data_IF_333383860245
#
_entry.id   IF_333383860245
#
_cell.length_a   1.000
_cell.length_b   1.000
_cell.length_c   1.000
_cell.angle_alpha   90.00
_cell.angle_beta   90.00
_cell.angle_gamma   90.00
#
_symmetry.space_group_name_H-M   'P 1'
#
loop_
_entity.id
_entity.type
_entity.pdbx_description
1 polymer ?
#
# COMPACT_ATOMS: atom_id res chain seq x y z
N UNK A 1 11.09 -49.99 -34.38
CA UNK A 1 11.05 -48.10 -34.62
C UNK A 1 9.08 -47.88 -34.44
N UNK A 2 8.77 -48.12 -33.02
CA UNK A 2 8.64 -46.42 -32.20
C UNK A 2 7.60 -45.95 -32.99
N UNK A 3 6.69 -45.61 -32.10
CA UNK A 3 6.53 -44.77 -31.09
C UNK A 3 4.74 -45.31 -30.49
N UNK A 4 4.68 -45.00 -29.32
CA UNK A 4 4.74 -44.61 -27.89
C UNK A 4 3.79 -43.64 -28.23
N UNK A 5 2.43 -43.46 -28.27
CA UNK A 5 1.21 -42.55 -27.77
C UNK A 5 0.73 -42.72 -25.77
N UNK A 6 2.00 -42.03 -24.67
CA UNK A 6 1.64 -42.82 -23.84
C UNK A 6 0.60 -41.68 -22.98
N UNK A 7 0.12 -42.00 -21.90
CA UNK A 7 -1.10 -40.97 -21.08
C UNK A 7 -0.24 -39.08 -21.48
N UNK A 8 0.47 -38.97 -21.71
CA UNK A 8 1.43 -37.31 -21.48
C UNK A 8 0.45 -37.00 -22.61
N UNK A 9 -0.18 -37.02 -23.65
CA UNK A 9 -1.30 -36.21 -24.70
C UNK A 9 -2.78 -35.89 -23.88
N UNK A 10 -2.97 -36.70 -23.24
CA UNK A 10 -3.96 -36.63 -22.62
C UNK A 10 -3.85 -35.60 -20.96
N UNK A 11 -3.19 -35.49 -20.63
CA UNK A 11 -2.66 -34.21 -19.24
C UNK A 11 -2.29 -33.40 -19.85
N UNK A 12 -1.91 -32.93 -20.77
CA UNK A 12 -1.97 -31.23 -21.40
C UNK A 12 -3.23 -31.01 -21.86
N UNK A 13 -4.31 -31.37 -22.19
CA UNK A 13 -5.39 -31.50 -23.02
C UNK A 13 -6.20 -30.94 -21.60
N UNK A 14 -6.21 -31.20 -20.37
CA UNK A 14 -6.67 -31.23 -19.20
C UNK A 14 -6.29 -29.75 -18.56
N UNK A 15 -5.15 -29.58 -18.46
CA UNK A 15 -3.84 -28.00 -17.86
C UNK A 15 -3.99 -26.82 -19.06
N UNK A 16 -4.76 -27.26 -19.64
CA UNK A 16 -4.96 -26.34 -21.00
C UNK A 16 -6.83 -25.42 -20.35
N UNK A 17 -7.18 -26.47 -19.54
CA UNK A 17 -8.97 -25.39 -19.16
C UNK A 17 -8.85 -24.68 -18.29
N UNK A 18 -8.08 -24.22 -17.58
CA UNK A 18 -8.13 -23.31 -16.02
C UNK A 18 -6.80 -22.32 -16.41
N UNK A 19 -6.84 -21.77 -17.08
CA UNK A 19 -5.92 -20.08 -16.55
C UNK A 19 -6.89 -19.30 -17.24
N UNK A 20 -8.31 -19.03 -16.70
CA UNK A 20 -9.10 -17.42 -17.15
C UNK A 20 -8.40 -16.62 -16.31
N UNK A 21 -7.52 -15.99 -17.02
CA UNK A 21 -6.33 -14.96 -17.43
C UNK A 21 -7.48 -13.64 -17.29
N UNK A 22 -8.01 -13.29 -16.23
CA UNK A 22 -8.75 -12.53 -15.73
C UNK A 22 -7.44 -10.95 -16.02
N UNK A 23 -7.44 -10.64 -16.94
CA UNK A 23 -7.38 -9.28 -17.70
C UNK A 23 -7.70 -8.36 -16.36
N UNK A 24 -6.96 -7.57 -15.70
CA UNK A 24 -6.67 -6.20 -14.65
C UNK A 24 -7.67 -5.47 -15.47
N UNK A 25 -8.98 -5.46 -14.91
CA UNK A 25 -10.09 -4.61 -15.04
C UNK A 25 -9.52 -3.29 -14.78
N UNK A 26 -9.75 -2.23 -15.96
CA UNK A 26 -8.71 -0.39 -15.28
C UNK A 26 -9.71 0.24 -14.21
N UNK A 27 -10.69 -0.34 -13.81
CA UNK A 27 -10.54 -0.48 -12.15
C UNK A 27 -10.35 -0.77 -11.19
N UNK A 28 -9.47 -1.46 -11.55
CA UNK A 28 -8.71 -2.10 -10.54
C UNK A 28 -7.51 -1.78 -9.98
N UNK A 29 -6.77 -0.70 -11.21
CA UNK A 29 -6.00 -0.30 -11.21
C UNK A 29 -5.61 1.18 -10.67
N UNK A 30 -7.35 1.74 -10.74
CA UNK A 30 -7.52 2.77 -10.42
C UNK A 30 -8.28 3.06 -9.12
N UNK A 31 -8.39 1.83 -8.12
CA UNK A 31 -8.57 1.81 -6.61
C UNK A 31 -7.30 1.63 -5.64
N UNK A 32 -6.07 0.01 -6.39
CA UNK A 32 -5.15 0.19 -6.41
C UNK A 32 -4.31 1.75 -5.73
N UNK A 33 -4.22 2.36 -6.89
CA UNK A 33 -3.99 3.87 -7.09
C UNK A 33 -4.41 5.01 -6.25
N UNK A 34 -5.60 4.66 -5.87
CA UNK A 34 -6.06 5.76 -4.90
C UNK A 34 -6.11 5.20 -3.14
N UNK A 35 -6.08 3.70 -2.87
CA UNK A 35 -5.09 3.32 -1.91
C UNK A 35 -3.56 3.60 -1.80
N UNK A 36 -2.91 3.72 -2.70
CA UNK A 36 -0.91 3.81 -2.71
C UNK A 36 -0.96 5.50 -2.24
N UNK A 37 -2.29 5.88 -2.91
CA UNK A 37 -2.28 7.64 -2.67
C UNK A 37 -2.39 8.13 -1.19
N UNK A 38 -3.59 7.43 -0.65
CA UNK A 38 -3.83 7.23 0.75
C UNK A 38 -3.11 6.96 1.64
N UNK A 39 -2.55 6.01 2.11
CA UNK A 39 -1.46 5.56 2.19
C UNK A 39 -0.36 5.97 2.39
N UNK A 40 0.55 6.76 1.35
CA UNK A 40 1.33 7.94 1.01
C UNK A 40 0.99 8.96 1.94
N UNK A 41 -0.77 9.70 1.90
CA UNK A 41 -0.91 10.66 2.55
C UNK A 41 -0.69 10.40 3.84
N UNK A 42 -1.22 9.45 4.46
CA UNK A 42 -0.80 8.82 5.92
C UNK A 42 0.36 8.89 6.89
N UNK A 43 1.58 8.58 5.77
CA UNK A 43 3.03 8.71 6.28
C UNK A 43 3.14 9.71 6.28
N UNK A 44 3.03 10.61 5.44
CA UNK A 44 3.27 12.00 5.19
C UNK A 44 2.54 13.15 6.25
N UNK A 45 1.33 12.48 6.78
CA UNK A 45 0.39 13.34 8.31
C UNK A 45 1.54 12.27 9.63
N UNK A 46 1.73 11.72 9.44
CA UNK A 46 2.28 10.69 10.74
C UNK A 46 3.87 11.84 10.77
N UNK A 47 4.71 11.99 9.51
CA UNK A 47 5.92 12.68 9.88
C UNK A 47 5.40 14.24 10.29
N UNK A 48 4.65 14.73 9.34
CA UNK A 48 4.62 16.14 10.02
C UNK A 48 3.73 15.92 11.36
N UNK A 49 3.03 15.04 11.96
CA UNK A 49 2.77 14.99 13.31
C UNK A 49 3.98 15.09 14.86
N UNK A 50 5.23 14.79 13.78
CA UNK A 50 6.49 14.08 14.71
C UNK A 50 6.44 15.48 15.81
N UNK A 51 7.29 16.39 15.33
CA UNK A 51 7.46 17.79 15.80
C UNK A 51 6.33 18.58 17.08
N UNK A 52 5.43 17.63 17.26
CA UNK A 52 4.43 18.14 18.15
C UNK A 52 4.66 17.08 19.51
N UNK A 53 5.12 16.21 19.46
CA UNK A 53 5.64 14.88 19.90
C UNK A 53 6.93 15.09 20.91
N UNK A 54 7.98 15.69 20.04
CA UNK A 54 9.64 15.80 20.30
C UNK A 54 9.70 16.50 21.32
N UNK A 55 9.09 17.28 21.73
CA UNK A 55 9.58 18.50 22.78
C UNK A 55 8.66 17.69 24.37
N UNK A 56 8.20 16.90 24.21
CA UNK A 56 7.01 16.01 25.37
C UNK A 56 8.41 15.55 25.67
N UNK A 57 9.42 14.98 25.41
CA UNK A 57 9.94 13.55 25.73
C UNK A 57 11.24 14.57 26.85
N UNK A 58 11.26 16.09 27.09
CA UNK A 58 11.77 16.71 28.27
C UNK A 58 11.78 16.81 29.39
N UNK A 59 10.57 16.93 29.77
CA UNK A 59 10.38 17.10 31.17
C UNK A 59 9.89 15.92 32.44
N UNK A 60 10.60 14.99 32.31
CA UNK A 60 10.51 13.60 33.17
C UNK A 60 11.81 12.62 33.30
N UNK A 61 12.02 12.62 34.77
CA UNK A 61 13.41 12.00 35.04
C UNK A 61 13.39 10.40 34.82
N UNK A 62 12.02 9.92 34.07
CA UNK A 62 11.41 8.64 33.42
C UNK A 62 11.10 9.02 32.62
N UNK A 63 11.10 9.57 31.26
CA UNK A 63 10.25 10.08 29.94
C UNK A 63 11.47 9.64 29.01
N UNK A 64 11.08 8.70 27.86
CA UNK A 64 12.21 8.90 26.93
C UNK A 64 13.17 7.65 26.58
N UNK A 65 12.32 6.51 27.18
CA UNK A 65 12.76 4.98 26.32
C UNK A 65 12.89 4.60 25.57
N UNK A 66 13.61 3.51 24.31
CA UNK A 66 13.46 3.03 23.14
C UNK A 66 11.74 2.35 22.73
N UNK A 67 11.47 1.97 23.92
CA UNK A 67 10.25 1.17 24.32
C UNK A 67 9.22 2.08 23.84
N UNK A 68 9.35 3.56 24.40
CA UNK A 68 8.20 4.39 24.22
C UNK A 68 8.14 5.55 23.15
N UNK A 69 9.62 5.59 22.28
CA UNK A 69 9.71 5.92 21.02
C UNK A 69 9.15 5.05 20.34
N UNK A 70 9.26 3.78 20.12
CA UNK A 70 8.14 2.90 19.11
C UNK A 70 6.79 2.78 19.32
N UNK A 71 6.68 2.89 20.81
CA UNK A 71 4.99 3.11 20.84
C UNK A 71 4.20 4.44 20.26
N UNK A 72 5.13 5.72 20.57
CA UNK A 72 4.90 6.60 20.01
C UNK A 72 5.09 6.47 18.54
N UNK A 73 5.91 6.32 17.54
CA UNK A 73 5.63 5.82 16.12
C UNK A 73 4.93 4.65 15.44
N UNK A 74 4.07 3.67 16.40
CA UNK A 74 2.91 3.25 15.96
C UNK A 74 1.81 3.90 16.56
N UNK A 75 1.80 5.01 17.11
CA UNK A 75 0.51 5.59 17.76
C UNK A 75 0.60 6.54 16.70
N UNK A 76 1.57 7.16 16.14
CA UNK A 76 1.64 8.68 15.49
C UNK A 76 1.48 7.77 13.58
N UNK A 77 1.45 6.71 13.27
CA UNK A 77 1.38 6.01 12.33
C UNK A 77 -0.33 5.59 11.90
N UNK A 78 -0.71 5.47 13.34
CA UNK A 78 -1.78 5.14 13.27
C UNK A 78 -3.20 6.38 13.11
N UNK A 79 -2.63 7.51 13.94
CA UNK A 79 -3.49 8.90 13.48
C UNK A 79 -2.82 9.75 12.34
N UNK A 80 -2.40 9.07 11.82
CA UNK A 80 -1.56 9.51 10.28
C UNK A 80 -2.92 8.61 9.73
N UNK A 81 -2.85 7.22 9.63
CA UNK A 81 -3.80 6.69 8.69
C UNK A 81 -5.18 7.20 9.05
N UNK A 82 -5.57 7.45 10.14
CA UNK A 82 -6.99 7.85 10.72
C UNK A 82 -7.36 9.15 10.14
N UNK A 83 -6.68 9.99 9.66
CA UNK A 83 -7.01 11.51 9.62
C UNK A 83 -6.66 10.80 8.00
N UNK A 84 -5.74 10.62 7.19
CA UNK A 84 -5.89 10.25 6.20
C UNK A 84 -7.14 9.47 5.18
N UNK A 85 -7.70 8.63 5.78
CA UNK A 85 -8.96 7.98 5.93
C UNK A 85 -10.31 8.77 5.70
N UNK A 86 -10.11 9.61 6.84
CA UNK A 86 -11.26 10.84 7.29
C UNK A 86 -11.22 11.88 6.45
N UNK A 87 -10.55 11.77 5.30
CA UNK A 87 -10.44 13.02 4.58
C UNK A 87 -9.20 13.75 4.16
N UNK A 88 -8.12 13.74 4.84
CA UNK A 88 -6.94 13.95 4.95
C UNK A 88 -6.62 14.92 4.49
N UNK A 89 -5.52 15.82 4.10
CA UNK A 89 -5.13 17.10 3.70
C UNK A 89 -5.43 17.27 2.13
N UNK A 90 -5.58 16.66 1.34
CA UNK A 90 -5.77 16.83 0.17
C UNK A 90 -4.74 16.01 -0.63
N UNK A 91 -3.76 15.73 0.03
CA UNK A 91 -2.25 15.15 -0.94
C UNK A 91 -2.79 13.96 -1.49
N UNK A 92 -3.61 13.37 -0.95
CA UNK A 92 -3.65 12.01 -1.55
C UNK A 92 -4.64 12.35 -3.19
N UNK A 93 -4.78 12.90 -3.31
CA UNK A 93 -5.74 13.60 -4.69
C UNK A 93 -4.55 14.10 -5.52
N UNK A 94 -3.53 14.95 -5.06
CA UNK A 94 -2.74 14.92 -6.17
C UNK A 94 -2.11 14.12 -6.08
N UNK A 95 -1.70 13.43 -5.63
CA UNK A 95 -0.28 12.12 -5.86
C UNK A 95 -1.49 10.86 -6.57
N UNK A 96 -2.75 10.79 -6.79
CA UNK A 96 -3.52 9.95 -7.73
C UNK A 96 -3.74 10.71 -8.92
N UNK A 97 -3.23 12.21 -9.08
CA UNK A 97 -3.72 13.09 -10.42
C UNK A 97 -2.09 12.53 -11.43
N UNK A 98 -1.09 12.59 -10.50
CA UNK A 98 0.37 12.37 -10.99
C UNK A 98 0.61 10.41 -11.48
N UNK A 99 -0.27 9.50 -10.66
CA UNK A 99 -0.34 8.47 -10.82
C UNK A 99 -1.36 8.23 -12.37
N UNK A 100 -2.41 8.54 -12.54
CA UNK A 100 -2.93 8.90 -13.58
C UNK A 100 -1.98 9.25 -14.76
N UNK A 101 -1.46 10.50 -14.66
CA UNK A 101 -0.68 10.81 -15.97
C UNK A 101 1.05 10.29 -16.31
N UNK A 102 1.30 9.46 -15.43
CA UNK A 102 2.49 8.60 -15.42
C UNK A 102 2.11 7.23 -16.50
N UNK A 103 0.45 6.68 -16.00
CA UNK A 103 -0.52 6.00 -16.44
C UNK A 103 -0.47 6.13 -18.08
N UNK A 104 -0.83 7.34 -18.36
CA UNK A 104 -1.42 7.71 -19.74
C UNK A 104 -0.16 7.67 -20.45
N UNK A 105 1.06 7.90 -20.34
CA UNK A 105 2.01 8.20 -20.90
C UNK A 105 2.77 6.77 -21.38
N UNK A 106 2.09 6.14 -20.69
CA UNK A 106 2.84 4.22 -21.49
C UNK A 106 1.77 3.86 -22.15
#
# INVERSE_FOLDING_TARGET
MENGTGPIDAALALASASRKTATPKATDDIDKAREAAVEFEAVFIAQMLKPMFEDLETNGLFGGGNAEEMNRSMMLDEYGKQIAKSGGIGLADQVMAEILKIQEMQ
#
